data_IF_704754437407
#
_entry.id   IF_704754437407
#
_cell.length_a   1.000
_cell.length_b   1.000
_cell.length_c   1.000
_cell.angle_alpha   90.00
_cell.angle_beta   90.00
_cell.angle_gamma   90.00
#
_symmetry.space_group_name_H-M   'P 1'
#
loop_
_entity.id
_entity.type
_entity.pdbx_description
1 polymer ?
#
# COMPACT_ATOMS: atom_id res chain seq x y z
N UNK A 1 38.58 0.05 -17.15
CA UNK A 1 37.80 -0.37 -16.19
C UNK A 1 37.02 -1.82 -16.94
N UNK A 2 37.07 -2.79 -15.89
CA UNK A 2 36.75 -4.06 -16.55
C UNK A 2 35.37 -4.25 -16.45
N UNK A 3 35.09 -5.54 -17.82
CA UNK A 3 33.61 -4.81 -18.04
C UNK A 3 32.34 -5.20 -16.66
N UNK A 4 33.47 -6.44 -15.55
CA UNK A 4 32.48 -6.57 -14.36
C UNK A 4 32.97 -5.43 -13.50
N UNK A 5 33.86 -4.71 -13.42
CA UNK A 5 33.26 -3.09 -12.90
C UNK A 5 31.82 -2.42 -13.20
N UNK A 6 32.01 -2.44 -14.76
CA UNK A 6 30.91 -1.43 -15.03
C UNK A 6 29.72 -2.04 -14.72
N UNK A 7 29.60 -2.88 -15.29
CA UNK A 7 28.38 -4.38 -14.70
C UNK A 7 27.93 -3.84 -12.90
N UNK A 8 28.82 -3.65 -12.37
CA UNK A 8 28.99 -3.41 -11.05
C UNK A 8 28.07 -2.19 -11.08
N UNK A 9 28.59 -1.35 -11.31
CA UNK A 9 28.12 0.27 -11.70
C UNK A 9 26.75 0.73 -12.07
N UNK A 10 26.45 0.16 -12.91
CA UNK A 10 25.24 0.01 -13.53
C UNK A 10 24.02 -0.83 -12.77
N UNK A 11 24.49 -1.29 -11.73
CA UNK A 11 23.37 -2.34 -11.25
C UNK A 11 23.64 -1.46 -9.86
N UNK A 12 24.66 -1.12 -9.22
CA UNK A 12 24.24 -1.01 -7.94
C UNK A 12 24.14 0.81 -7.68
N UNK A 13 24.73 1.79 -8.51
CA UNK A 13 24.95 3.04 -8.20
C UNK A 13 23.65 3.61 -9.16
N UNK A 14 23.04 4.49 -7.88
CA UNK A 14 21.59 4.97 -8.15
C UNK A 14 21.55 6.23 -8.83
N UNK A 15 22.40 6.98 -9.21
CA UNK A 15 22.43 7.52 -10.33
C UNK A 15 22.09 6.94 -11.48
N UNK A 16 22.51 6.01 -11.75
CA UNK A 16 21.82 5.41 -13.30
C UNK A 16 20.21 5.09 -13.26
N UNK A 17 19.63 5.22 -11.83
CA UNK A 17 17.68 5.19 -11.62
C UNK A 17 17.38 6.00 -12.31
N UNK A 18 18.57 7.72 -12.94
CA UNK A 18 17.21 8.59 -13.88
C UNK A 18 16.73 8.22 -14.85
N UNK A 19 17.96 7.41 -16.01
CA UNK A 19 17.65 6.76 -16.78
C UNK A 19 16.58 5.79 -17.03
N UNK A 20 16.95 4.85 -16.43
CA UNK A 20 16.32 3.61 -15.84
C UNK A 20 15.06 3.90 -15.83
N UNK A 21 14.41 4.79 -15.14
CA UNK A 21 13.31 4.79 -14.58
C UNK A 21 12.09 5.24 -15.85
N UNK A 22 12.91 6.38 -16.47
CA UNK A 22 11.76 6.41 -17.97
C UNK A 22 11.63 5.26 -18.94
N UNK A 23 13.26 4.87 -18.96
CA UNK A 23 13.49 4.01 -20.01
C UNK A 23 12.55 2.61 -19.15
N UNK A 24 12.28 1.92 -18.69
CA UNK A 24 11.29 1.14 -18.09
C UNK A 24 9.84 1.46 -18.14
N UNK A 25 9.03 2.38 -17.75
CA UNK A 25 8.22 3.28 -18.40
C UNK A 25 7.63 2.79 -20.05
N UNK A 26 8.64 3.56 -20.86
CA UNK A 26 8.82 3.22 -22.06
C UNK A 26 8.60 2.03 -22.38
N UNK A 27 9.12 0.83 -21.88
CA UNK A 27 9.44 -0.27 -22.30
C UNK A 27 7.79 -1.24 -21.90
N UNK A 28 7.53 -0.79 -20.56
CA UNK A 28 6.25 -1.23 -20.03
C UNK A 28 4.91 -0.59 -20.67
N UNK A 29 5.16 0.76 -21.22
CA UNK A 29 3.60 1.15 -22.08
C UNK A 29 3.19 0.57 -23.07
N UNK A 30 4.82 0.13 -24.01
CA UNK A 30 4.61 -0.95 -25.22
C UNK A 30 4.27 -1.87 -24.52
N UNK A 31 4.61 -2.94 -23.74
CA UNK A 31 3.58 -3.91 -23.32
C UNK A 31 2.86 -3.93 -22.81
N UNK A 32 1.64 -3.15 -22.21
CA UNK A 32 0.52 -3.15 -22.04
C UNK A 32 0.46 -2.77 -23.12
N UNK A 33 0.64 -1.94 -23.89
CA UNK A 33 0.20 -2.38 -25.66
C UNK A 33 -0.13 -3.66 -26.33
N UNK A 34 0.95 -4.16 -26.12
CA UNK A 34 1.04 -5.88 -26.50
C UNK A 34 -0.11 -6.09 -25.85
N UNK A 35 -0.32 -6.31 -24.64
CA UNK A 35 -1.13 -6.81 -23.75
C UNK A 35 -2.49 -6.64 -24.67
N UNK A 36 -2.73 -5.80 -24.06
CA UNK A 36 -4.40 -5.04 -24.79
C UNK A 36 -4.10 -5.77 -26.01
N UNK A 37 -3.80 -5.57 -27.34
CA UNK A 37 -4.19 -6.66 -28.46
C UNK A 37 -3.90 -7.73 -28.75
N UNK A 38 -2.79 -8.52 -27.71
CA UNK A 38 -2.83 -10.17 -27.83
C UNK A 38 -3.54 -10.92 -26.87
N UNK A 39 -4.22 -10.00 -25.72
CA UNK A 39 -4.81 -10.81 -24.51
C UNK A 39 -5.84 -10.43 -24.34
N UNK A 40 -7.10 -11.15 -24.52
CA UNK A 40 -8.58 -11.18 -23.82
C UNK A 40 -8.72 -10.25 -22.72
N UNK A 41 -9.13 -9.46 -22.83
CA UNK A 41 -10.18 -8.84 -21.78
C UNK A 41 -10.67 -10.10 -20.36
N UNK A 42 -10.63 -9.94 -19.02
CA UNK A 42 -10.94 -10.76 -18.15
C UNK A 42 -12.23 -10.52 -18.12
N UNK A 43 -13.44 -10.31 -17.85
CA UNK A 43 -14.61 -9.58 -17.04
C UNK A 43 -14.72 -10.56 -15.43
N UNK A 44 -14.56 -9.50 -14.71
CA UNK A 44 -15.04 -9.78 -13.00
C UNK A 44 -15.74 -9.13 -13.04
N UNK A 45 -15.40 -7.85 -12.43
CA UNK A 45 -16.03 -6.64 -11.40
C UNK A 45 -16.57 -5.14 -12.29
N UNK A 46 -15.78 -5.02 -13.56
CA UNK A 46 -15.76 -4.17 -13.88
C UNK A 46 -17.00 -3.98 -14.26
N UNK A 47 -18.60 -4.47 -15.08
CA UNK A 47 -19.63 -4.69 -15.44
C UNK A 47 -20.70 -4.37 -14.21
N UNK A 48 -19.71 -4.85 -12.82
CA UNK A 48 -20.83 -4.72 -11.37
C UNK A 48 -20.22 -3.28 -11.40
N UNK A 49 -18.97 -2.64 -11.52
CA UNK A 49 -18.91 -1.17 -11.12
C UNK A 49 -19.74 -0.46 -11.84
N UNK A 50 -19.63 -0.83 -12.99
CA UNK A 50 -20.86 -0.10 -13.97
C UNK A 50 -22.21 0.28 -13.42
N UNK A 51 -22.75 -1.22 -13.48
CA UNK A 51 -23.99 -0.89 -13.06
C UNK A 51 -24.39 -0.33 -11.35
N UNK A 52 -23.43 -0.29 -10.56
CA UNK A 52 -23.04 0.02 -9.01
C UNK A 52 -23.45 1.70 -9.61
N UNK A 53 -22.52 2.06 -10.57
CA UNK A 53 -22.75 3.47 -10.58
C UNK A 53 -24.17 4.36 -11.55
N UNK A 54 -24.75 3.43 -12.30
CA UNK A 54 -25.91 3.32 -12.85
C UNK A 54 -26.87 3.60 -11.85
N UNK A 55 -27.37 2.73 -11.13
CA UNK A 55 -28.28 2.82 -9.79
C UNK A 55 -27.92 4.07 -9.34
N UNK A 56 -26.98 4.67 -8.89
CA UNK A 56 -25.69 5.71 -8.40
C UNK A 56 -26.35 7.31 -8.87
N UNK A 57 -26.15 6.77 -10.49
CA UNK A 57 -26.99 8.04 -11.24
C UNK A 57 -28.65 7.91 -11.48
N UNK A 58 -28.83 7.49 -11.28
CA UNK A 58 -30.80 7.54 -11.12
C UNK A 58 -31.27 7.89 -9.70
N UNK A 59 -30.09 8.10 -8.76
CA UNK A 59 -30.28 8.91 -7.58
C UNK A 59 -29.97 7.80 -6.18
N UNK A 60 -30.18 6.63 -6.39
CA UNK A 60 -29.85 5.64 -5.60
C UNK A 60 -28.92 6.29 -4.34
N UNK A 61 -29.11 6.30 -3.47
CA UNK A 61 -27.89 6.54 -1.88
C UNK A 61 -27.63 5.65 -0.66
N UNK A 62 -29.03 5.15 -0.94
CA UNK A 62 -29.03 4.00 0.09
C UNK A 62 -27.91 2.47 -0.60
N UNK A 63 -26.59 1.96 0.14
CA UNK A 63 -26.00 1.20 0.09
C UNK A 63 -26.31 0.10 0.25
N UNK A 64 -27.39 -0.57 0.82
CA UNK A 64 -27.45 -1.78 0.96
C UNK A 64 -28.38 -2.13 -0.81
N UNK A 65 -28.88 -1.11 -1.23
CA UNK A 65 -29.57 -1.38 -2.34
C UNK A 65 -28.75 -1.01 -4.17
N UNK A 66 -27.44 -0.68 -3.58
CA UNK A 66 -26.64 -0.63 -4.48
C UNK A 66 -25.59 -1.85 -4.98
N UNK A 67 -26.64 -3.03 -5.93
CA UNK A 67 -26.03 -3.80 -6.37
C UNK A 67 -25.84 -4.03 -7.63
N UNK A 68 -24.68 -5.55 -8.16
CA UNK A 68 -24.37 -5.50 -9.03
C UNK A 68 -24.56 -6.96 -9.42
N UNK A 69 -24.11 -7.50 -10.47
CA UNK A 69 -23.68 -9.34 -10.82
C UNK A 69 -22.74 -9.72 -10.18
N UNK A 70 -21.58 -9.44 -9.01
CA UNK A 70 -20.83 -9.94 -8.07
C UNK A 70 -20.93 -9.10 -7.10
N UNK A 71 -21.91 -8.36 -6.75
CA UNK A 71 -22.79 -8.01 -5.60
C UNK A 71 -22.66 -6.70 -4.83
N UNK A 72 -22.93 -6.04 -4.15
CA UNK A 72 -23.28 -5.29 -3.43
C UNK A 72 -21.65 -4.07 -3.54
N UNK A 73 -22.24 -2.60 -3.63
CA UNK A 73 -21.11 -2.01 -3.66
C UNK A 73 -20.64 -1.93 -1.91
N UNK A 74 -19.45 -1.94 -1.72
CA UNK A 74 -18.51 -2.04 -0.44
C UNK A 74 -17.83 -1.38 -0.42
N UNK A 75 -17.34 -0.27 -1.60
CA UNK A 75 -16.20 0.58 -1.82
C UNK A 75 -16.71 1.96 -1.21
N UNK A 76 -16.02 2.36 -0.49
CA UNK A 76 -16.31 4.37 -0.40
C UNK A 76 -16.19 5.23 -1.30
N UNK A 77 -16.65 6.45 -1.06
CA UNK A 77 -16.92 7.22 -2.03
C UNK A 77 -16.30 7.76 -3.06
N UNK A 78 -15.25 7.94 -3.00
CA UNK A 78 -13.69 8.07 -4.30
C UNK A 78 -13.92 7.19 -5.36
N UNK A 79 -14.47 5.73 -4.70
CA UNK A 79 -15.16 4.89 -6.18
C UNK A 79 -16.09 5.33 -6.65
N UNK A 80 -16.92 5.77 -6.19
CA UNK A 80 -18.00 6.24 -6.34
C UNK A 80 -17.84 7.30 -7.36
N UNK A 81 -16.96 8.09 -7.31
CA UNK A 81 -16.23 9.63 -8.10
C UNK A 81 -15.87 9.32 -9.06
N UNK A 82 -14.28 8.60 -9.18
CA UNK A 82 -14.22 7.90 -9.75
C UNK A 82 -14.56 7.43 -10.42
N UNK A 83 -15.17 6.14 -10.63
CA UNK A 83 -16.19 5.38 -11.70
C UNK A 83 -17.38 5.68 -11.92
N UNK A 84 -17.60 7.25 -11.61
CA UNK A 84 -19.12 7.88 -12.52
C UNK A 84 -18.18 8.50 -13.65
N UNK A 85 -17.19 9.04 -13.89
CA UNK A 85 -16.01 9.73 -14.46
C UNK A 85 -15.62 8.52 -15.60
N UNK A 86 -15.34 7.34 -14.95
CA UNK A 86 -15.43 6.11 -16.25
C UNK A 86 -16.64 6.22 -16.75
N UNK A 87 -17.59 5.64 -15.80
CA UNK A 87 -19.48 5.32 -16.82
C UNK A 87 -19.23 6.63 -18.01
N UNK A 88 -19.20 7.72 -17.62
CA UNK A 88 -19.48 8.74 -18.42
C UNK A 88 -18.56 8.90 -19.95
N UNK A 89 -17.37 8.71 -19.82
CA UNK A 89 -16.33 8.61 -20.62
C UNK A 89 -16.01 7.15 -21.41
N UNK A 90 -16.17 5.97 -21.21
CA UNK A 90 -16.29 4.67 -21.82
C UNK A 90 -17.54 3.97 -21.79
N UNK A 91 -18.33 5.20 -22.92
CA UNK A 91 -20.00 4.33 -23.14
C UNK A 91 -20.69 4.00 -22.08
N UNK A 92 -20.90 3.79 -20.52
CA UNK A 92 -21.55 3.46 -19.78
C UNK A 92 -20.48 2.08 -19.17
N UNK A 93 -19.59 1.74 -19.52
CA UNK A 93 -18.31 0.83 -19.21
C UNK A 93 -18.84 -0.37 -20.38
N UNK A 94 -19.56 0.38 -21.65
CA UNK A 94 -19.28 -0.98 -23.32
C UNK A 94 -18.15 -0.59 -23.83
N UNK A 95 -17.48 0.52 -24.04
CA UNK A 95 -15.75 0.62 -24.64
C UNK A 95 -14.95 0.30 -23.90
N UNK A 96 -14.71 -1.32 -23.59
CA UNK A 96 -13.64 -1.94 -22.95
C UNK A 96 -12.19 -1.36 -22.99
N UNK A 97 -11.88 -1.39 -24.60
CA UNK A 97 -10.74 -1.11 -25.10
C UNK A 97 -10.48 0.59 -24.18
N UNK A 98 -10.82 1.40 -24.10
CA UNK A 98 -10.73 2.89 -24.01
C UNK A 98 -10.61 2.51 -22.46
N UNK A 99 -11.51 1.97 -22.00
CA UNK A 99 -11.45 1.24 -20.06
C UNK A 99 -9.90 0.78 -19.95
N UNK A 100 -9.46 -0.12 -20.87
CA UNK A 100 -7.61 -0.31 -20.61
C UNK A 100 -6.58 0.74 -20.79
N UNK A 101 -6.94 1.39 -21.78
CA UNK A 101 -6.20 2.31 -21.86
C UNK A 101 -6.22 3.54 -20.76
N UNK A 102 -6.83 3.73 -20.34
CA UNK A 102 -7.14 4.58 -19.35
C UNK A 102 -6.67 3.96 -17.75
N UNK A 103 -6.68 2.51 -17.65
CA UNK A 103 -6.16 2.19 -16.87
C UNK A 103 -4.71 1.58 -17.01
N UNK A 104 -4.19 1.77 -18.11
CA UNK A 104 -2.18 1.74 -18.48
C UNK A 104 -2.17 2.85 -18.07
N UNK A 105 -3.03 4.11 -18.33
CA UNK A 105 -2.45 5.19 -18.05
C UNK A 105 -2.63 5.27 -16.05
N UNK A 106 -3.57 4.79 -15.63
CA UNK A 106 -3.18 4.59 -13.94
C UNK A 106 -2.14 3.50 -13.69
N UNK A 107 -1.63 2.90 -14.38
CA UNK A 107 -0.95 1.80 -14.33
C UNK A 107 0.36 2.35 -14.38
N UNK A 108 0.75 3.25 -15.50
CA UNK A 108 1.93 3.88 -15.77
C UNK A 108 2.29 5.07 -15.11
N UNK A 109 0.87 5.78 -14.48
CA UNK A 109 1.52 6.98 -13.70
C UNK A 109 1.42 6.38 -12.16
N UNK A 110 1.27 5.19 -11.44
CA UNK A 110 1.56 4.63 -10.37
C UNK A 110 2.75 3.96 -10.49
N UNK A 111 3.08 3.44 -11.56
CA UNK A 111 4.34 2.83 -11.61
C UNK A 111 5.58 3.62 -11.72
N UNK A 112 5.75 5.19 -12.21
CA UNK A 112 6.19 6.34 -12.18
C UNK A 112 6.43 6.63 -10.62
N UNK A 113 5.46 6.76 -10.08
CA UNK A 113 5.41 7.14 -8.40
C UNK A 113 6.14 6.33 -8.04
N UNK A 114 6.05 4.91 -7.76
CA UNK A 114 6.84 3.66 -7.19
C UNK A 114 8.23 3.92 -7.45
N UNK A 115 8.87 3.84 -8.69
CA UNK A 115 10.14 4.18 -9.27
C UNK A 115 10.54 5.73 -8.51
N UNK A 116 9.94 6.73 -9.05
CA UNK A 116 10.51 8.20 -7.90
C UNK A 116 10.48 7.70 -6.14
N UNK A 117 9.36 6.69 -5.97
CA UNK A 117 9.65 6.29 -4.42
C UNK A 117 11.01 5.57 -3.95
N UNK A 118 11.17 5.05 -5.04
CA UNK A 118 12.46 4.27 -4.73
C UNK A 118 13.43 4.84 -5.14
N UNK A 119 13.85 5.55 -5.89
CA UNK A 119 14.71 6.85 -6.08
C UNK A 119 15.41 7.87 -4.77
N UNK A 120 14.01 8.36 -4.41
CA UNK A 120 14.09 8.89 -3.27
C UNK A 120 14.57 7.99 -1.53
N UNK A 121 14.19 6.94 -1.87
CA UNK A 121 14.22 6.11 -0.86
C UNK A 121 16.05 5.48 -1.18
N UNK A 122 16.89 6.00 -2.23
CA UNK A 122 18.15 5.73 -2.63
C UNK A 122 18.20 4.17 -2.92
N UNK A 123 16.50 3.45 -3.68
CA UNK A 123 16.88 2.08 -4.04
C UNK A 123 18.09 1.93 -5.19
N UNK A 124 19.24 0.20 -5.23
CA UNK A 124 19.73 0.41 -6.57
C UNK A 124 19.16 -0.01 -7.93
N UNK A 125 19.52 0.58 -8.51
CA UNK A 125 19.47 0.17 -10.25
C UNK A 125 18.82 -1.45 -9.93
N UNK A 126 19.25 -2.23 -9.78
CA UNK A 126 18.93 -3.99 -9.74
C UNK A 126 17.76 -4.58 -9.26
N UNK A 127 17.03 -3.22 -8.39
CA UNK A 127 15.92 -3.96 -7.76
C UNK A 127 14.71 -2.92 -8.60
N UNK A 128 15.24 -2.19 -10.20
CA UNK A 128 14.01 -1.32 -10.55
C UNK A 128 13.42 -2.33 -11.82
N UNK A 129 13.97 -3.39 -12.40
CA UNK A 129 13.51 -4.48 -13.00
C UNK A 129 12.35 -5.54 -12.15
N UNK A 130 12.45 -5.54 -11.34
CA UNK A 130 11.07 -6.18 -10.85
C UNK A 130 9.69 -5.59 -10.96
N UNK A 131 9.94 -4.25 -10.69
CA UNK A 131 8.81 -3.30 -10.93
C UNK A 131 8.06 -3.89 -11.91
N UNK A 132 8.56 -3.91 -13.15
CA UNK A 132 7.14 -4.50 -14.50
C UNK A 132 7.31 -5.68 -14.78
N UNK A 133 7.81 -7.02 -14.28
CA UNK A 133 8.12 -8.03 -14.71
C UNK A 133 6.64 -8.87 -14.20
N UNK A 134 5.83 -8.30 -13.23
CA UNK A 134 4.54 -8.78 -12.96
C UNK A 134 3.56 -8.84 -13.94
N UNK A 135 3.24 -10.34 -14.47
CA UNK A 135 2.16 -10.58 -15.17
C UNK A 135 1.08 -10.34 -14.22
N UNK A 136 0.75 -10.65 -13.04
CA UNK A 136 -0.30 -10.51 -12.60
C UNK A 136 -1.06 -9.06 -12.59
N UNK A 137 0.29 -8.00 -12.43
CA UNK A 137 0.14 -6.53 -11.85
C UNK A 137 -0.78 -6.53 -13.25
N UNK A 138 -0.21 -6.49 -14.54
CA UNK A 138 -0.89 -6.22 -15.91
C UNK A 138 -2.11 -6.50 -15.81
N UNK A 139 -2.41 -8.35 -14.94
CA UNK A 139 -3.54 -8.33 -15.62
C UNK A 139 -4.58 -7.48 -14.33
N UNK A 140 -4.15 -7.57 -13.46
CA UNK A 140 -4.84 -6.50 -12.40
C UNK A 140 -5.28 -5.08 -13.08
N UNK A 141 -4.36 -4.37 -13.38
CA UNK A 141 -4.17 -3.17 -14.08
C UNK A 141 -5.36 -3.19 -15.34
N UNK A 142 -4.58 -4.05 -16.58
CA UNK A 142 -5.14 -3.84 -17.54
C UNK A 142 -5.83 -4.77 -18.15
N UNK A 143 -6.31 -6.46 -17.51
CA UNK A 143 -7.02 -7.12 -18.05
C UNK A 143 -8.29 -7.41 -17.36
N UNK A 144 -8.41 -6.55 -16.10
CA UNK A 144 -9.37 -7.08 -14.92
C UNK A 144 -10.11 -5.51 -14.59
N UNK A 145 -9.52 -4.59 -14.56
CA UNK A 145 -9.92 -3.36 -14.78
C UNK A 145 -10.43 -2.95 -13.37
N UNK A 146 -9.59 -3.73 -12.27
CA UNK A 146 -9.79 -3.39 -10.76
C UNK A 146 -9.87 -2.25 -10.17
N UNK A 147 -10.68 -2.03 -8.96
CA UNK A 147 -10.91 -0.79 -8.43
C UNK A 147 -9.14 -0.78 -7.49
N UNK A 148 -8.58 -1.71 -6.93
CA UNK A 148 -7.52 -1.70 -6.39
C UNK A 148 -6.43 -0.82 -6.83
N UNK A 149 -6.41 -0.68 -8.22
CA UNK A 149 -5.17 0.11 -8.76
C UNK A 149 -5.37 1.59 -8.59
N UNK A 150 -6.80 2.27 -8.28
CA UNK A 150 -6.71 3.79 -7.86
C UNK A 150 -6.32 3.56 -6.14
N UNK A 151 -6.57 2.79 -5.73
CA UNK A 151 -6.07 2.36 -4.21
C UNK A 151 -4.77 2.73 -3.93
N UNK A 152 -3.83 2.23 -4.81
CA UNK A 152 -2.54 1.55 -4.57
C UNK A 152 -1.67 3.21 -5.12
N UNK A 153 -2.60 3.60 -6.65
CA UNK A 153 -1.93 4.93 -6.29
C UNK A 153 -2.24 5.93 -5.84
N UNK A 154 -3.08 6.51 -4.83
CA UNK A 154 -3.45 7.11 -3.86
C UNK A 154 -2.43 6.27 -2.83
N UNK A 155 -2.14 5.57 -2.42
CA UNK A 155 -0.88 4.98 -1.53
C UNK A 155 0.15 5.46 -1.63
N UNK A 156 1.03 5.44 -3.09
CA UNK A 156 2.49 5.36 -3.83
C UNK A 156 2.60 6.91 -4.09
N UNK A 157 1.43 7.90 -4.16
CA UNK A 157 1.43 9.15 -4.62
C UNK A 157 1.45 10.15 -3.17
N UNK A 158 0.88 9.47 -2.28
CA UNK A 158 1.20 9.84 -0.47
C UNK A 158 2.28 9.66 0.08
N UNK A 159 2.83 8.16 -0.42
CA UNK A 159 4.29 8.19 -0.09
C UNK A 159 5.65 9.15 -0.19
N UNK A 160 5.00 9.26 -2.12
CA UNK A 160 6.40 10.06 -2.62
C UNK A 160 5.92 11.48 -2.28
N UNK A 161 4.72 12.38 -2.09
CA UNK A 161 4.20 13.56 -1.63
C UNK A 161 5.06 13.55 -0.02
N UNK A 162 5.04 12.45 0.87
CA UNK A 162 5.65 12.63 2.51
C UNK A 162 7.03 12.85 1.83
N UNK A 163 7.68 11.59 1.07
CA UNK A 163 9.49 11.58 1.30
C UNK A 163 9.80 13.05 0.49
N UNK A 164 9.06 14.26 -0.01
CA UNK A 164 8.95 15.25 -0.54
C UNK A 164 8.89 16.59 0.67
N UNK A 165 8.52 16.15 1.77
CA UNK A 165 7.82 16.79 2.75
C UNK A 165 6.67 17.54 2.55
N UNK A 166 5.79 17.42 1.46
CA UNK A 166 4.33 17.22 1.29
C UNK A 166 3.45 16.82 1.62
N UNK A 167 3.39 17.37 3.21
CA UNK A 167 2.39 16.29 4.03
C UNK A 167 0.50 16.43 3.91
N UNK A 168 0.79 17.92 3.59
CA UNK A 168 -0.89 18.10 3.50
C UNK A 168 -1.25 17.12 2.36
N UNK A 169 -0.32 17.83 1.40
CA UNK A 169 -0.93 17.20 -0.60
C UNK A 169 -0.77 15.50 0.30
N UNK A 170 0.21 14.72 0.84
CA UNK A 170 0.23 13.31 0.81
C UNK A 170 -0.74 12.75 1.66
N UNK A 171 -1.57 13.57 2.80
CA UNK A 171 -2.90 13.12 3.63
C UNK A 171 -4.02 13.09 2.68
N UNK A 172 -3.72 14.37 2.23
CA UNK A 172 -5.25 14.40 1.01
C UNK A 172 -5.06 13.39 -0.22
N UNK A 173 -4.11 12.69 -0.95
CA UNK A 173 -3.99 11.57 -1.57
C UNK A 173 -4.01 10.40 -0.75
N UNK A 174 -3.38 10.24 0.28
CA UNK A 174 -3.34 9.13 1.12
C UNK A 174 -5.27 9.27 1.62
N UNK A 175 -5.70 9.78 2.07
CA UNK A 175 -6.96 9.72 2.33
C UNK A 175 -7.99 9.75 1.13
N UNK A 176 -7.47 10.07 -0.10
CA UNK A 176 -8.45 9.86 -1.34
C UNK A 176 -8.30 8.53 -1.67
N UNK A 177 -7.31 7.45 -1.75
CA UNK A 177 -7.08 6.18 -2.04
C UNK A 177 -8.12 5.32 -0.66
N UNK A 178 -7.97 5.54 0.43
CA UNK A 178 -8.45 5.18 1.54
C UNK A 178 -9.93 5.32 1.07
N UNK A 179 -10.33 6.27 0.67
CA UNK A 179 -12.00 6.48 0.04
C UNK A 179 -11.96 5.93 -1.27
N UNK A 180 -11.13 5.14 -1.64
CA UNK A 180 -11.51 4.05 -3.09
C UNK A 180 -11.64 2.68 -2.36
N UNK A 181 -10.48 2.24 -1.54
CA UNK A 181 -10.54 1.32 -0.62
C UNK A 181 -10.20 1.46 0.53
N UNK A 182 -11.06 0.68 1.58
CA UNK A 182 -10.29 0.58 2.95
C UNK A 182 -9.09 0.01 3.48
N UNK A 183 -8.64 -0.80 2.37
CA UNK A 183 -7.50 -1.66 2.75
C UNK A 183 -6.45 -0.17 3.28
N UNK A 184 -6.72 0.48 3.13
CA UNK A 184 -5.41 1.93 3.44
C UNK A 184 -5.46 2.40 4.60
N UNK A 185 -6.46 1.38 5.41
CA UNK A 185 -6.53 1.88 6.99
C UNK A 185 -5.24 0.75 7.33
N UNK A 186 -4.86 -0.19 6.84
CA UNK A 186 -3.66 -0.90 7.16
C UNK A 186 -2.45 -0.08 7.56
N UNK A 187 -1.90 0.74 6.56
CA UNK A 187 -0.88 1.80 7.40
C UNK A 187 -1.19 2.54 8.31
N UNK A 188 -2.33 2.82 8.86
CA UNK A 188 -2.88 4.61 9.22
C UNK A 188 -1.84 4.55 10.81
N UNK A 189 -1.90 3.38 11.86
CA UNK A 189 -1.00 3.30 12.34
C UNK A 189 0.75 3.64 12.73
N UNK A 190 1.13 2.87 11.69
CA UNK A 190 2.61 3.78 11.08
C UNK A 190 2.48 4.80 10.68
N UNK A 191 1.48 5.70 9.94
CA UNK A 191 1.64 6.87 9.55
C UNK A 191 1.82 7.81 10.70
N UNK A 192 0.55 7.42 11.42
CA UNK A 192 0.90 8.07 13.41
C UNK A 192 2.14 8.18 13.81
N UNK A 193 2.74 7.06 14.17
CA UNK A 193 3.89 7.61 14.81
C UNK A 193 5.11 8.12 13.65
N UNK A 194 5.10 7.99 12.86
CA UNK A 194 6.00 8.85 11.64
C UNK A 194 5.23 10.19 11.79
N UNK A 195 4.34 10.92 11.25
CA UNK A 195 3.73 11.85 11.27
C UNK A 195 4.52 12.50 12.96
N UNK A 196 3.67 12.10 13.97
CA UNK A 196 4.52 12.48 15.26
C UNK A 196 6.33 12.94 15.23
N UNK A 197 6.73 12.27 14.66
CA UNK A 197 8.30 12.26 15.00
C UNK A 197 8.84 13.46 13.57
N UNK A 198 7.93 13.62 12.82
CA UNK A 198 8.37 14.38 11.26
C UNK A 198 7.77 16.08 11.90
N UNK A 199 6.49 15.87 12.10
CA UNK A 199 6.08 16.83 12.29
C UNK A 199 5.63 17.61 13.85
N UNK A 200 5.63 17.08 14.61
CA UNK A 200 5.09 17.07 16.18
C UNK A 200 3.95 16.94 15.93
N UNK A 201 3.19 17.11 17.70
CA UNK A 201 1.82 16.50 17.18
C UNK A 201 0.51 17.16 16.84
N UNK A 202 0.88 18.71 16.84
CA UNK A 202 -0.35 19.37 16.61
C UNK A 202 -0.46 19.10 15.15
N UNK A 203 0.68 19.04 14.19
CA UNK A 203 0.74 19.21 12.89
C UNK A 203 0.37 18.14 12.44
N UNK A 204 0.74 16.89 13.28
CA UNK A 204 0.19 15.64 12.85
C UNK A 204 -1.38 15.47 13.63
N UNK A 205 -1.56 16.07 14.08
CA UNK A 205 -3.68 16.29 14.22
C UNK A 205 -4.17 17.05 13.51
N UNK A 206 -3.49 17.63 12.60
CA UNK A 206 -3.77 18.39 11.36
C UNK A 206 -4.01 17.42 10.23
N UNK A 207 -3.17 16.72 10.11
CA UNK A 207 -2.68 15.50 8.95
C UNK A 207 -4.25 14.85 9.06
N UNK A 208 -4.49 14.49 10.38
CA UNK A 208 -5.60 13.18 10.81
C UNK A 208 -6.84 13.97 10.14
N UNK A 209 -7.14 15.38 10.43
CA UNK A 209 -7.83 15.99 10.50
C UNK A 209 -8.11 16.14 8.72
N UNK A 210 -7.57 16.31 7.80
CA UNK A 210 -7.27 16.22 6.60
C UNK A 210 -7.36 14.83 6.02
N UNK A 211 -7.28 13.75 6.64
CA UNK A 211 -7.75 12.64 6.45
C UNK A 211 -9.46 12.07 6.63
N UNK A 212 -9.67 12.92 7.85
CA UNK A 212 -11.16 12.59 7.83
C UNK A 212 -11.86 13.68 7.19
N UNK A 213 -11.64 15.10 6.87
CA UNK A 213 -12.33 15.80 6.42
C UNK A 213 -12.35 15.44 4.76
N UNK A 214 -11.22 15.20 4.00
CA UNK A 214 -11.52 14.28 2.89
C UNK A 214 -12.69 13.52 3.04
N UNK A 215 -12.47 12.24 3.84
CA UNK A 215 -12.87 11.31 3.90
C UNK A 215 -15.05 11.55 4.33
N UNK A 216 -15.14 12.46 5.31
CA UNK A 216 -16.31 13.32 4.69
C UNK A 216 -17.08 13.82 3.64
N UNK A 217 -16.15 14.00 3.11
CA UNK A 217 -16.35 14.90 1.60
C UNK A 217 -16.57 13.86 -0.13
N UNK A 218 -15.77 12.24 0.37
CA UNK A 218 -16.21 11.50 -0.63
C UNK A 218 -17.58 10.97 -0.25
N UNK A 219 -17.38 10.99 1.32
CA UNK A 219 -19.15 10.27 1.95
C UNK A 219 -20.09 11.24 2.16
N UNK A 220 -20.30 12.70 1.48
CA UNK A 220 -21.19 13.67 1.44
C UNK A 220 -22.68 13.48 0.94
N UNK A 221 -22.52 12.70 -0.37
CA UNK A 221 -23.59 12.12 -1.35
C UNK A 221 -24.54 11.25 -0.58
N UNK A 222 -24.15 10.90 0.60
CA UNK A 222 -25.00 9.68 1.72
C UNK A 222 -25.32 9.89 2.41
N UNK A 223 -24.57 11.62 2.90
CA UNK A 223 -25.38 11.86 4.02
C UNK A 223 -26.48 11.31 4.68
N UNK A 224 -27.57 11.50 3.77
CA UNK A 224 -28.81 11.00 4.53
C UNK A 224 -29.04 9.64 4.52
N UNK A 225 -28.22 8.60 4.56
CA UNK A 225 -28.13 7.60 4.01
C UNK A 225 -26.91 7.16 4.63
N UNK A 226 -26.10 7.86 5.90
CA UNK A 226 -25.16 7.72 6.55
C UNK A 226 -24.88 5.88 6.69
N UNK A 227 -25.83 5.90 7.59
CA UNK A 227 -25.58 4.06 8.39
C UNK A 227 -25.50 3.28 7.37
N UNK A 228 -26.27 3.09 6.29
CA UNK A 228 -26.28 2.78 5.27
C UNK A 228 -24.62 2.30 4.33
N UNK A 229 -24.19 3.72 4.49
CA UNK A 229 -22.87 4.18 3.64
C UNK A 229 -21.99 3.31 4.51
N UNK A 230 -22.11 3.48 5.78
CA UNK A 230 -20.53 3.34 6.70
C UNK A 230 -20.43 1.90 7.18
N UNK A 231 -21.68 1.24 7.32
CA UNK A 231 -21.83 0.00 7.33
C UNK A 231 -21.48 -1.66 6.66
N UNK A 232 -21.49 -0.43 5.05
CA UNK A 232 -21.25 -1.21 3.85
C UNK A 232 -19.65 -0.93 3.33
N UNK A 233 -19.34 0.55 3.62
CA UNK A 233 -18.47 1.12 2.57
C UNK A 233 -16.82 0.59 3.43
N UNK A 234 -17.34 0.19 4.76
CA UNK A 234 -16.03 -0.28 6.03
C UNK A 234 -16.75 -1.40 6.80
N UNK A 235 -17.20 -2.34 6.15
CA UNK A 235 -17.86 -3.50 6.79
C UNK A 235 -16.89 -4.27 7.47
N UNK A 236 -16.02 -4.35 8.38
CA UNK A 236 -15.33 -5.08 8.63
C UNK A 236 -15.61 -6.48 9.00
N UNK A 237 -17.00 -6.95 9.21
CA UNK A 237 -17.56 -7.96 9.61
C UNK A 237 -17.61 -9.56 8.08
N UNK A 238 -17.30 -8.47 7.19
CA UNK A 238 -17.64 -9.90 5.77
C UNK A 238 -16.69 -10.64 6.02
N UNK A 239 -17.35 -11.65 6.08
CA UNK A 239 -16.20 -13.26 5.30
C UNK A 239 -15.97 -12.84 4.02
N UNK A 240 -14.88 -13.07 3.18
CA UNK A 240 -15.24 -13.56 1.79
C UNK A 240 -15.13 -15.46 1.38
N UNK A 241 -15.60 -15.96 0.45
CA UNK A 241 -15.50 -17.09 0.60
C UNK A 241 -14.45 -17.70 0.08
N UNK A 242 -14.19 -19.08 1.04
CA UNK A 242 -12.81 -19.84 0.71
C UNK A 242 -12.35 -20.23 -0.56
N UNK A 243 -13.32 -20.54 -1.43
CA UNK A 243 -12.92 -21.01 -2.70
C UNK A 243 -12.25 -19.59 -3.61
N UNK A 244 -11.98 -18.15 -2.76
CA UNK A 244 -11.30 -17.37 -3.66
C UNK A 244 -10.55 -16.85 -2.93
N UNK A 245 -10.13 -16.85 -1.72
CA UNK A 245 -8.89 -17.01 -0.68
C UNK A 245 -7.62 -17.20 -1.65
N UNK A 246 -6.47 -16.58 -2.03
CA UNK A 246 -5.45 -17.11 -2.42
C UNK A 246 -4.40 -17.64 -0.93
N UNK A 247 -4.82 -16.72 0.52
CA UNK A 247 -3.67 -16.95 1.47
C UNK A 247 -4.90 -17.92 2.45
N UNK A 248 -3.95 -18.73 3.37
CA UNK A 248 -4.65 -20.11 4.05
C UNK A 248 -5.64 -20.68 3.65
N UNK A 249 -5.17 -21.19 2.28
CA UNK A 249 -5.45 -22.45 1.60
C UNK A 249 -5.21 -23.93 2.03
N UNK A 250 -4.17 -23.56 3.01
CA UNK A 250 -3.57 -25.14 3.61
C UNK A 250 -4.71 -25.30 4.90
N UNK A 251 -5.15 -23.88 5.31
CA UNK A 251 -6.08 -24.57 6.27
C UNK A 251 -7.39 -25.03 6.31
N UNK A 252 -8.08 -25.71 6.77
CA UNK A 252 -9.64 -26.52 6.64
C UNK A 252 -10.73 -25.12 6.74
N UNK A 253 -11.76 -25.63 6.13
CA UNK A 253 -12.38 -24.53 5.69
C UNK A 253 -13.13 -24.00 6.84
N UNK A 254 -14.07 -24.91 7.58
CA UNK A 254 -14.36 -24.83 8.82
C UNK A 254 -13.44 -23.96 9.92
N UNK A 255 -12.10 -24.21 9.36
CA UNK A 255 -11.39 -23.49 10.85
C UNK A 255 -11.00 -21.61 10.40
N UNK A 256 -11.17 -21.75 8.94
CA UNK A 256 -11.04 -20.52 8.52
C UNK A 256 -12.13 -19.54 8.03
N UNK A 257 -13.42 -19.72 8.51
CA UNK A 257 -14.24 -19.51 8.47
C UNK A 257 -14.65 -18.73 9.92
N UNK A 258 -14.16 -19.76 10.93
CA UNK A 258 -14.28 -20.06 12.63
C UNK A 258 -13.97 -18.36 13.10
N UNK A 259 -14.93 -17.83 14.00
CA UNK A 259 -14.34 -16.78 14.64
C UNK A 259 -12.89 -16.62 15.57
N UNK A 260 -12.62 -17.46 15.99
CA UNK A 260 -11.34 -17.65 16.79
C UNK A 260 -10.42 -17.54 15.65
N UNK A 261 -10.33 -18.38 14.69
CA UNK A 261 -9.33 -17.93 13.69
C UNK A 261 -9.40 -16.40 13.13
N UNK A 262 -10.51 -15.95 12.66
CA UNK A 262 -10.49 -14.21 12.91
C UNK A 262 -9.49 -13.70 13.56
N UNK A 263 -10.27 -13.68 14.73
CA UNK A 263 -10.04 -12.97 16.08
C UNK A 263 -8.24 -13.08 16.13
N UNK A 264 -7.81 -15.08 15.82
CA UNK A 264 -6.22 -14.92 16.39
C UNK A 264 -5.19 -14.36 15.45
N UNK A 265 -5.52 -14.07 13.93
CA UNK A 265 -5.06 -12.92 12.94
C UNK A 265 -5.17 -11.71 13.73
N UNK A 266 -6.55 -11.17 14.12
CA UNK A 266 -6.67 -9.74 14.52
C UNK A 266 -5.14 -9.42 15.59
N UNK A 267 -5.40 -10.55 16.72
CA UNK A 267 -4.54 -10.41 17.80
C UNK A 267 -3.22 -10.45 17.41
N UNK A 268 -2.67 -11.15 16.22
CA UNK A 268 -1.03 -11.27 15.52
C UNK A 268 -1.06 -9.81 14.80
N UNK A 269 -1.84 -9.39 14.34
CA UNK A 269 -1.81 -8.19 13.56
C UNK A 269 -1.65 -6.92 14.59
N UNK A 270 -2.26 -7.17 15.55
CA UNK A 270 -2.09 -5.98 16.87
C UNK A 270 -0.85 -6.37 17.53
N UNK A 271 -0.71 -7.25 17.76
CA UNK A 271 0.58 -7.62 18.68
C UNK A 271 2.43 -7.45 17.30
N UNK A 272 2.11 -7.74 15.93
CA UNK A 272 2.99 -7.23 15.19
C UNK A 272 2.78 -5.58 14.83
N UNK A 273 2.15 -5.01 15.29
CA UNK A 273 1.79 -3.30 14.94
C UNK A 273 3.18 -3.28 15.89
N UNK A 274 2.35 -3.62 17.21
CA UNK A 274 3.12 -3.41 18.67
C UNK A 274 4.51 -3.34 18.44
N UNK A 275 5.06 -4.58 18.32
CA UNK A 275 6.43 -4.74 17.76
C UNK A 275 6.84 -3.83 16.96
N UNK A 276 6.84 -3.84 15.75
CA UNK A 276 7.48 -2.64 14.72
C UNK A 276 7.48 -1.37 15.66
N UNK A 277 6.27 -1.04 16.47
CA UNK A 277 5.99 0.33 16.56
C UNK A 277 7.03 0.75 17.82
N UNK A 278 7.15 -0.35 18.68
CA UNK A 278 8.08 0.04 19.90
C UNK A 278 9.76 -0.06 19.52
N UNK A 279 9.69 -0.62 19.09
CA UNK A 279 10.92 -1.29 18.13
C UNK A 279 11.70 -1.08 17.26
N UNK A 280 10.96 -0.56 16.11
CA UNK A 280 11.44 0.00 14.83
C UNK A 280 10.63 1.19 14.54
N UNK A 281 9.54 1.60 14.76
CA UNK A 281 9.10 2.99 14.08
C UNK A 281 9.34 3.87 15.18
N UNK A 282 9.53 4.06 16.27
CA UNK A 282 10.07 4.67 17.21
C UNK A 282 11.58 5.29 17.14
N UNK A 283 12.21 4.28 16.69
CA UNK A 283 13.30 4.79 16.68
C UNK A 283 14.48 5.85 16.53
N UNK A 284 13.83 6.44 14.78
CA UNK A 284 14.22 7.74 14.61
C UNK A 284 14.05 8.95 16.37
N UNK A 285 12.84 8.77 16.88
CA UNK A 285 13.02 9.73 18.16
C UNK A 285 13.98 9.33 19.22
N UNK A 286 14.74 8.71 19.27
CA UNK A 286 15.64 7.93 20.67
C UNK A 286 14.97 8.02 22.01
N UNK A 287 13.61 7.86 21.92
CA UNK A 287 12.82 8.04 23.18
C UNK A 287 12.46 6.11 23.55
N UNK A 288 12.55 6.01 24.63
CA UNK A 288 11.83 4.80 25.44
C UNK A 288 10.44 5.03 24.42
N UNK A 289 9.40 4.02 24.58
CA UNK A 289 7.88 3.72 24.56
C UNK A 289 6.97 4.88 25.47
N UNK A 290 7.20 4.88 26.51
CA UNK A 290 6.76 5.56 27.57
C UNK A 290 7.32 7.15 27.36
N UNK A 291 8.22 7.64 26.90
CA UNK A 291 8.72 8.56 26.29
C UNK A 291 7.95 9.28 25.17
N UNK A 292 8.30 8.24 24.06
CA UNK A 292 7.25 8.35 23.09
C UNK A 292 6.36 8.91 22.88
N UNK A 293 5.57 8.06 23.98
CA UNK A 293 3.98 8.33 24.14
C UNK A 293 3.27 9.57 24.79
N UNK A 294 4.44 10.24 25.66
CA UNK A 294 4.18 11.20 26.22
C UNK A 294 4.32 13.02 25.08
N UNK A 295 4.77 12.81 23.83
CA UNK A 295 5.20 13.24 22.72
C UNK A 295 3.88 13.02 21.88
N UNK A 296 2.78 12.22 21.77
CA UNK A 296 2.04 12.13 20.92
C UNK A 296 0.69 12.91 21.12
N UNK A 297 0.52 13.15 22.65
CA UNK A 297 -0.08 14.52 23.12
C UNK A 297 0.57 15.30 23.90
N UNK A 298 1.43 16.05 23.55
CA UNK A 298 2.22 17.15 24.95
C UNK A 298 1.50 18.00 25.10
N UNK A 299 2.08 18.96 26.35
CA UNK A 299 1.42 20.34 26.77
C UNK A 299 2.35 21.27 25.70
N UNK A 300 3.48 20.78 25.16
CA UNK A 300 4.27 21.50 24.46
C UNK A 300 5.37 20.75 23.75
N UNK A 301 5.50 21.17 22.30
CA UNK A 301 6.26 20.61 21.32
C UNK A 301 7.30 20.26 21.96
N UNK A 302 7.99 19.07 21.81
CA UNK A 302 9.56 18.69 21.89
C UNK A 302 10.66 19.86 22.04
N UNK A 303 11.49 20.22 22.26
CA UNK A 303 12.84 21.18 22.53
C UNK A 303 13.70 20.44 20.95
N UNK A 304 13.92 19.25 20.80
CA UNK A 304 14.62 18.59 19.94
C UNK A 304 13.68 17.92 18.64
N UNK A 305 12.46 18.48 18.48
CA UNK A 305 11.37 17.98 17.51
C UNK A 305 12.09 17.98 16.36
N UNK A 306 13.01 19.33 15.38
CA UNK A 306 13.85 19.46 14.39
C UNK A 306 14.94 18.04 14.36
N UNK A 307 15.31 17.88 14.98
CA UNK A 307 16.32 16.67 15.40
C UNK A 307 15.71 15.79 15.15
N UNK A 308 14.46 15.19 15.55
CA UNK A 308 13.90 13.93 15.17
C UNK A 308 13.30 14.32 13.84
N UNK A 309 12.96 15.40 13.28
CA UNK A 309 12.37 15.51 11.75
C UNK A 309 13.30 15.14 10.86
N UNK A 310 14.42 15.58 11.40
CA UNK A 310 15.80 15.56 10.48
C UNK A 310 15.79 13.68 10.04
N UNK A 311 15.75 13.15 11.22
CA UNK A 311 16.38 11.87 11.30
C UNK A 311 14.93 11.17 10.64
N UNK A 312 13.82 11.66 10.25
CA UNK A 312 12.94 10.91 9.15
C UNK A 312 12.95 11.26 8.00
N UNK A 313 13.86 10.27 7.24
CA UNK A 313 14.29 9.80 6.37
C UNK A 313 13.05 9.88 5.31
N UNK A 314 13.40 9.92 3.06
CA UNK A 314 12.45 9.35 2.64
C UNK A 314 12.42 7.63 2.60
N UNK A 315 13.46 6.85 2.70
CA UNK A 315 13.80 5.40 3.29
C UNK A 315 12.82 4.71 4.41
N UNK A 316 12.93 5.87 4.83
CA UNK A 316 12.25 5.22 6.74
C UNK A 316 10.78 5.91 6.70
N UNK A 317 10.31 6.71 5.88
CA UNK A 317 8.82 6.83 5.26
C UNK A 317 8.30 5.89 4.37
N UNK A 318 8.37 5.54 3.48
CA UNK A 318 8.68 4.26 2.79
C UNK A 318 8.72 2.94 3.90
N UNK A 319 9.51 2.23 4.27
CA UNK A 319 9.92 1.52 5.44
C UNK A 319 8.30 1.21 6.39
N UNK A 320 8.15 2.32 6.64
CA UNK A 320 7.48 2.11 8.08
C UNK A 320 5.81 2.01 7.49
N UNK A 321 5.58 2.59 6.22
CA UNK A 321 4.42 3.12 5.51
C UNK A 321 4.18 1.39 5.23
N UNK A 322 4.78 1.10 4.55
CA UNK A 322 4.91 -0.51 3.72
C UNK A 322 4.86 -1.95 4.77
N UNK A 323 5.62 -1.36 5.63
CA UNK A 323 6.03 -2.55 6.48
C UNK A 323 4.36 -2.67 7.35
N UNK A 324 3.68 -1.96 7.72
CA UNK A 324 2.54 -1.70 8.04
C UNK A 324 1.56 -2.44 7.00
N UNK A 325 1.36 -2.11 6.11
CA UNK A 325 0.83 -2.34 5.09
C UNK A 325 0.66 -4.00 4.83
N UNK A 326 1.91 -4.41 4.96
CA UNK A 326 2.46 -5.90 4.53
C UNK A 326 2.13 -7.04 5.58
N UNK A 327 2.18 -6.68 7.31
CA UNK A 327 1.70 -6.88 8.20
C UNK A 327 0.41 -6.81 7.84
N UNK A 328 -0.58 -6.16 7.23
CA UNK A 328 -2.14 -6.53 7.06
C UNK A 328 -2.23 -7.00 6.29
N UNK A 329 -1.90 -7.26 5.75
CA UNK A 329 -2.05 -8.41 4.32
C UNK A 329 -1.17 -9.77 4.99
N UNK A 330 -0.30 -9.98 5.27
CA UNK A 330 0.36 -11.08 6.11
C UNK A 330 -1.00 -11.38 7.51
N UNK A 331 -1.93 -10.73 8.15
CA UNK A 331 -2.54 -11.27 8.68
C UNK A 331 -4.39 -11.25 8.50
N UNK A 332 -4.34 -10.75 7.23
CA UNK A 332 -5.63 -10.49 6.53
C UNK A 332 -6.14 -12.24 6.65
N UNK A 333 -7.85 -12.30 7.06
CA UNK A 333 -8.50 -13.68 6.80
C UNK A 333 -8.53 -13.90 5.41
N UNK A 334 -8.77 -13.16 4.76
CA UNK A 334 -8.86 -13.80 2.91
C UNK A 334 -8.42 -12.60 2.21
N UNK A 335 -7.51 -13.10 1.07
CA UNK A 335 -7.13 -11.77 0.33
C UNK A 335 -7.12 -12.64 -0.94
N UNK A 336 -8.26 -11.86 -1.80
CA UNK A 336 -7.97 -11.75 -3.17
C UNK A 336 -7.45 -11.69 -4.50
N UNK A 337 -7.03 -12.17 -5.56
CA UNK A 337 -6.30 -11.41 -6.52
C UNK A 337 -5.68 -10.39 -6.43
N UNK A 338 -7.17 -9.25 -6.55
CA UNK A 338 -6.59 -7.74 -6.46
C UNK A 338 -5.52 -7.08 -5.36
N UNK A 339 -5.23 -8.01 -4.10
CA UNK A 339 -4.65 -7.30 -3.63
C UNK A 339 -3.40 -7.42 -3.42
N UNK A 340 -3.01 -8.39 -4.88
CA UNK A 340 -1.33 -8.43 -5.23
C UNK A 340 -0.83 -7.20 -5.86
N UNK A 341 -1.67 -5.89 -6.07
CA UNK A 341 -1.17 -4.85 -6.50
C UNK A 341 -0.44 -4.03 -5.17
N UNK A 342 -0.62 -4.22 -4.05
CA UNK A 342 -0.09 -3.35 -2.93
C UNK A 342 1.09 -4.39 -2.57
N UNK A 343 1.38 -5.74 -2.78
CA UNK A 343 2.44 -6.71 -2.83
C UNK A 343 2.86 -6.62 -3.50
N UNK A 344 3.01 -6.43 -4.62
CA UNK A 344 4.09 -6.47 -5.88
C UNK A 344 5.03 -5.42 -5.50
N UNK A 345 4.73 -4.49 -5.97
CA UNK A 345 5.68 -3.24 -5.08
C UNK A 345 5.83 -3.21 -4.00
N UNK A 346 5.87 -3.62 -3.54
CA UNK A 346 6.16 -3.45 -2.09
C UNK A 346 7.09 -4.31 -1.22
N UNK A 347 7.35 -5.78 -1.87
CA UNK A 347 7.71 -7.05 -1.99
C UNK A 347 9.67 -6.38 -2.00
N UNK A 348 10.05 -5.60 -3.41
CA UNK A 348 11.27 -5.63 -3.47
C UNK A 348 12.23 -4.67 -2.28
N UNK A 349 11.34 -3.79 -2.41
CA UNK A 349 11.73 -2.68 -1.69
C UNK A 349 11.71 -3.27 -0.42
N UNK A 350 11.11 -3.97 0.17
CA UNK A 350 11.57 -4.59 1.81
C UNK A 350 11.96 -5.32 1.76
N UNK A 351 12.43 -6.34 0.89
CA UNK A 351 13.89 -7.69 0.60
C UNK A 351 14.88 -6.83 0.59
N UNK A 352 15.31 -5.49 -0.43
CA UNK A 352 16.07 -4.25 -0.19
C UNK A 352 16.10 -4.08 1.00
N UNK A 353 15.36 -3.98 1.44
CA UNK A 353 15.48 -3.08 2.81
C UNK A 353 16.16 -3.93 4.06
N UNK A 354 15.64 -5.41 3.66
CA UNK A 354 15.98 -5.92 4.82
C UNK A 354 17.69 -6.39 4.86
N UNK A 355 18.15 -5.96 3.63
CA UNK A 355 19.83 -6.54 3.28
C UNK A 355 19.60 -7.58 2.33
N UNK A 356 18.97 -8.13 1.92
CA UNK A 356 18.88 -9.07 1.61
C UNK A 356 19.94 -9.36 0.12
N UNK A 357 20.82 -10.55 -0.29
CA UNK A 357 21.16 -10.27 -1.70
C UNK A 357 20.50 -10.55 -2.53
N UNK A 358 20.98 -9.94 -4.13
CA UNK A 358 19.83 -9.84 -4.98
C UNK A 358 19.05 -10.80 -5.50
N UNK A 359 20.21 -11.85 -5.41
CA UNK A 359 19.81 -13.63 -5.94
C UNK A 359 18.46 -14.09 -5.05
N UNK A 360 18.23 -13.98 -3.53
CA UNK A 360 17.16 -13.97 -2.58
C UNK A 360 16.31 -12.99 -3.13
N UNK A 361 16.79 -12.14 -2.81
CA UNK A 361 15.19 -11.20 -3.52
C UNK A 361 14.59 -11.14 -4.65
N UNK A 362 15.20 -11.75 -6.02
CA UNK A 362 14.45 -12.20 -6.95
C UNK A 362 13.48 -13.58 -6.65
N UNK A 363 14.57 -14.45 -6.15
CA UNK A 363 13.39 -15.91 -5.69
C UNK A 363 12.69 -15.40 -4.73
N UNK A 364 12.40 -14.91 -3.62
CA UNK A 364 11.45 -14.90 -2.94
C UNK A 364 10.08 -13.89 -3.64
N UNK A 365 10.71 -12.65 -4.49
CA UNK A 365 10.11 -12.32 -5.71
C UNK A 365 8.80 -12.90 -6.71
N UNK A 366 9.45 -13.75 -6.87
CA UNK A 366 9.66 -15.00 -8.03
C UNK A 366 8.76 -15.77 -7.47
N UNK A 367 9.08 -16.70 -6.09
CA UNK A 367 7.74 -17.50 -5.59
C UNK A 367 6.64 -16.71 -5.33
N UNK A 368 6.71 -15.56 -5.03
CA UNK A 368 5.68 -14.85 -4.91
C UNK A 368 4.68 -14.72 -6.06
N UNK A 369 5.14 -14.29 -7.33
CA UNK A 369 4.17 -13.54 -8.68
C UNK A 369 4.10 -15.25 -8.97
N UNK A 370 4.57 -16.15 -8.68
CA UNK A 370 4.33 -17.75 -9.19
C UNK A 370 2.85 -18.23 -8.40
N UNK A 371 2.84 -17.88 -6.96
CA UNK A 371 2.08 -18.31 -5.51
C UNK A 371 0.87 -17.19 -6.46
N UNK A 372 0.40 -16.11 -6.65
CA UNK A 372 0.01 -15.09 -7.02
C UNK A 372 -0.52 -15.40 -8.57
N UNK A 373 -0.18 -16.15 -9.32
CA UNK A 373 -0.94 -16.60 -10.70
C UNK A 373 -1.38 -18.11 -10.15
N UNK A 374 -1.16 -18.65 -9.47
CA UNK A 374 -1.73 -19.94 -9.33
C UNK A 374 -3.37 -19.98 -9.37
N UNK A 375 -4.20 -20.38 -10.48
CA UNK A 375 -5.84 -20.37 -9.85
C UNK A 375 -6.89 -21.37 -10.42
N UNK A 376 -7.90 -21.83 -9.69
CA UNK A 376 -7.66 -21.18 -7.81
C UNK A 376 -6.25 -21.80 -7.25
N UNK A 377 -6.42 -21.32 -6.35
CA UNK A 377 -5.18 -21.57 -5.31
C UNK A 377 -5.18 -22.58 -4.70
N UNK A 378 -3.96 -23.19 -5.22
CA UNK A 378 -3.62 -24.68 -4.08
C UNK A 378 -3.24 -24.50 -2.32
N UNK A 379 -3.51 -25.42 -1.71
CA UNK A 379 -2.62 -25.28 -0.28
C UNK A 379 -1.02 -24.38 -0.35
N UNK A 380 -0.09 -25.44 -1.51
CA UNK A 380 1.51 -24.61 -1.68
C UNK A 380 1.40 -23.43 -1.99
N UNK A 381 0.65 -23.04 -3.10
CA UNK A 381 0.86 -21.77 -3.56
C UNK A 381 0.39 -20.41 -2.51
N UNK A 382 -0.52 -21.04 -1.48
CA UNK A 382 -1.23 -20.35 -0.12
C UNK A 382 0.02 -20.68 0.42
N UNK A 383 0.36 -21.58 0.88
CA UNK A 383 1.59 -21.52 2.22
C UNK A 383 2.96 -20.69 1.37
N UNK A 384 2.84 -20.46 -0.02
CA UNK A 384 4.54 -20.10 -0.61
C UNK A 384 3.52 -18.59 -0.15
N UNK A 385 2.34 -17.80 -0.62
CA UNK A 385 2.04 -16.72 -0.07
C UNK A 385 2.16 -15.93 1.37
N UNK A 386 1.56 -16.86 2.24
CA UNK A 386 1.90 -16.73 3.52
C UNK A 386 3.37 -16.25 4.39
N UNK A 387 4.25 -17.76 3.45
CA UNK A 387 5.80 -17.64 3.95
C UNK A 387 6.50 -16.54 3.10
N UNK A 388 6.28 -16.28 2.53
CA UNK A 388 7.08 -15.08 1.48
C UNK A 388 6.96 -13.60 2.34
N UNK A 389 5.30 -13.72 2.80
CA UNK A 389 5.20 -12.22 3.37
C UNK A 389 5.77 -12.36 5.26
N UNK A 390 5.70 -13.62 5.29
CA UNK A 390 6.20 -13.81 7.13
C UNK A 390 7.59 -13.40 7.19
N UNK A 391 8.31 -14.16 5.81
CA UNK A 391 9.93 -13.52 5.79
C UNK A 391 9.76 -12.28 5.51
N UNK A 392 9.58 -11.76 4.59
CA UNK A 392 9.82 -10.49 4.44
C UNK A 392 9.70 -9.27 5.62
N UNK A 393 8.38 -9.21 6.24
CA UNK A 393 8.30 -8.99 7.88
C UNK A 393 9.11 -9.45 8.43
N UNK A 394 9.48 -10.19 8.97
CA UNK A 394 10.75 -11.15 10.35
C UNK A 394 12.11 -10.38 9.31
N UNK A 395 12.21 -10.47 8.03
CA UNK A 395 13.52 -10.04 7.79
C UNK A 395 13.90 -8.61 7.33
N UNK A 396 12.68 -7.87 7.63
CA UNK A 396 12.65 -6.69 7.70
C UNK A 396 12.92 -5.56 8.93
N UNK A 397 12.08 -6.71 9.92
CA UNK A 397 12.53 -6.41 11.74
C UNK A 397 13.67 -6.40 12.29
N UNK A 398 14.38 -7.88 11.33
CA UNK A 398 16.31 -8.12 11.67
C UNK A 398 16.92 -7.36 10.91
N UNK A 399 16.85 -6.89 9.79
CA UNK A 399 17.49 -5.88 8.81
C UNK A 399 17.74 -4.71 9.35
N UNK A 400 16.88 -3.93 9.98
CA UNK A 400 16.69 -2.83 10.43
C UNK A 400 16.86 -2.26 11.52
N UNK A 401 17.19 -4.07 12.36
CA UNK A 401 17.81 -3.61 14.27
C UNK A 401 19.05 -2.34 14.51
N UNK A 402 19.83 -2.72 13.49
CA UNK A 402 20.65 -2.02 13.70
C UNK A 402 21.13 -0.43 13.67
N UNK A 403 19.84 0.01 12.92
CA UNK A 403 19.56 1.43 12.29
C UNK A 403 18.72 2.55 13.59
N UNK A 404 19.47 3.77 13.70
CA UNK A 404 19.67 4.38 14.37
C UNK A 404 19.89 3.91 16.06
N UNK A 405 21.09 2.96 16.16
CA UNK A 405 21.76 2.58 17.31
C UNK A 405 22.92 3.41 17.67
N UNK A 406 23.69 3.41 19.01
CA UNK A 406 24.49 4.64 18.77
C UNK A 406 24.23 6.12 18.91
N UNK A 407 25.60 6.53 19.29
CA UNK A 407 25.54 8.44 19.39
C UNK A 407 24.99 8.78 17.43
N UNK A 408 23.88 9.05 17.42
CA UNK A 408 23.51 9.90 16.20
C UNK A 408 24.14 11.52 16.32
N UNK A 409 25.38 12.08 15.73
CA UNK A 409 25.86 13.41 15.91
C UNK A 409 24.58 14.32 15.81
N UNK A 410 24.18 14.97 17.12
CA UNK A 410 22.84 15.79 17.20
C UNK A 410 22.23 15.60 18.36
N UNK A 411 22.71 14.72 19.48
CA UNK A 411 22.46 14.88 20.77
C UNK A 411 22.90 16.09 21.62
N UNK A 412 22.25 17.01 21.87
CA UNK A 412 22.52 17.95 22.95
C UNK A 412 22.33 17.02 24.21
N UNK A 413 23.98 17.08 24.51
CA UNK A 413 23.53 16.66 26.39
C UNK A 413 22.46 17.76 27.15
N UNK A 414 21.42 17.81 27.65
CA UNK A 414 21.03 17.97 28.54
C UNK A 414 21.91 17.93 29.85
N UNK A 415 22.80 19.39 30.11
CA UNK A 415 23.53 19.31 31.57
C UNK A 415 22.75 20.41 32.07
N UNK A 416 22.05 19.89 33.15
CA UNK A 416 21.51 20.59 33.99
C UNK A 416 22.28 21.33 34.41
N UNK A 417 22.21 22.50 34.19
CA UNK A 417 23.56 23.77 34.79
C UNK A 417 22.66 23.86 36.23
N UNK A 418 23.32 22.99 37.14
CA UNK A 418 23.27 23.51 38.68
C UNK A 418 23.89 24.82 38.91
N UNK A 419 22.28 25.45 39.60
CA UNK A 419 22.69 26.85 40.28
C UNK A 419 21.63 26.53 41.46
#
# INVERSE_FOLDING_TARGET
MSLLSQARDIATNTAHTKWLLPLLLVVDAALCGVIIEKVPYTEIDWSTYMQHISLYMKGERDYSKITGSTGPLVYPGAHVWIYTQLFRITDHGRNIERAQYLFTLVYLGCLGLVGGCYRKAKVPPYVFPLLILSKRLHSIFVLRLFNDCFAVLGLFAAIYAYQRDQWHLGSFLFATGLNVKMSLLLPLPAMGVLMTQKLGSRESMTQFMIIFQVSVLFGYPFRKQAFSYFGKAFELSRAFLYKWTVNWRFVPEETFLSKPFALGLLGIHAALLIVFGVTRWIKPSKRSPRQFMKIVMPQAEPRDQDVMAKRVTPNFVMTTILTAMMIGMLCARSLHYQFYAYIAWSTPFLLWKAGFHPVVQYALWGAQEWAWNVYPSTPLSSATVVGVLAITIGSVWWGTRHEYVGELKGVIDDHEHAE
#
